data_IF_808800308128
#
_entry.id   IF_808800308128
#
_cell.length_a   1.000
_cell.length_b   1.000
_cell.length_c   1.000
_cell.angle_alpha   90.00
_cell.angle_beta   90.00
_cell.angle_gamma   90.00
#
_symmetry.space_group_name_H-M   'P 1'
#
loop_
_entity.id
_entity.type
_entity.pdbx_description
1 polymer ?
#
# COMPACT_ATOMS: atom_id res chain seq x y z
N UNK A 1 5.23 14.45 11.20
CA UNK A 1 4.78 13.55 12.62
C UNK A 1 3.69 14.36 13.56
N UNK A 2 2.64 13.96 13.58
CA UNK A 2 1.54 13.89 14.38
C UNK A 2 1.45 14.63 16.12
N UNK A 3 0.52 14.99 16.33
CA UNK A 3 0.64 15.31 17.89
C UNK A 3 0.75 14.39 19.01
N UNK A 4 0.44 12.94 18.40
CA UNK A 4 0.81 11.93 19.27
C UNK A 4 1.73 10.65 18.79
N UNK A 5 3.09 11.31 18.89
CA UNK A 5 4.55 10.85 18.36
C UNK A 5 4.45 9.15 18.74
N UNK A 6 3.89 8.80 19.63
CA UNK A 6 3.98 7.54 20.10
C UNK A 6 3.20 6.16 19.18
N UNK A 7 2.03 6.64 18.55
CA UNK A 7 1.09 6.08 17.79
C UNK A 7 1.74 5.54 16.52
N UNK A 8 1.35 4.01 16.35
CA UNK A 8 1.61 3.38 15.32
C UNK A 8 0.18 3.97 14.40
N UNK A 9 0.73 4.11 12.53
CA UNK A 9 -0.19 4.32 12.00
C UNK A 9 -0.49 3.56 10.74
N UNK A 10 -1.71 2.96 10.70
CA UNK A 10 -1.49 1.89 9.21
C UNK A 10 -2.77 2.59 8.18
N UNK A 11 -3.02 3.65 7.64
CA UNK A 11 -4.11 4.02 6.69
C UNK A 11 -4.78 2.80 6.19
N UNK A 12 -5.75 3.49 5.99
CA UNK A 12 -6.85 1.96 4.72
C UNK A 12 -7.48 2.88 3.90
N UNK A 13 -7.58 2.75 2.94
CA UNK A 13 -8.77 3.51 1.90
C UNK A 13 -7.74 4.68 0.81
N UNK A 14 -7.84 4.55 -0.43
CA UNK A 14 -6.88 5.91 -1.56
C UNK A 14 -5.50 5.43 -0.93
N UNK A 15 -5.47 3.77 -0.71
CA UNK A 15 -3.88 3.56 -1.38
C UNK A 15 -3.68 2.63 -2.79
N UNK A 16 -2.79 3.60 -3.20
CA UNK A 16 -2.65 2.88 -5.08
C UNK A 16 -0.83 2.84 -5.01
N UNK A 17 -0.47 2.13 -6.03
CA UNK A 17 0.66 1.83 -6.17
C UNK A 17 1.45 3.64 -6.85
N UNK A 18 0.66 4.71 -6.85
CA UNK A 18 1.11 5.85 -6.92
C UNK A 18 1.82 6.45 -5.87
N UNK A 19 1.20 6.30 -4.77
CA UNK A 19 1.32 7.19 -3.55
C UNK A 19 1.62 6.22 -2.29
N UNK A 20 1.62 4.88 -2.38
CA UNK A 20 1.88 4.05 -1.16
C UNK A 20 3.33 4.20 -0.36
N UNK A 21 4.41 4.73 -1.25
CA UNK A 21 5.55 5.24 -1.13
C UNK A 21 5.82 6.72 -0.14
N UNK A 22 4.55 7.52 -0.45
CA UNK A 22 4.35 8.56 0.05
C UNK A 22 3.65 8.56 1.33
N UNK A 23 3.15 7.31 1.83
CA UNK A 23 2.51 7.06 3.01
C UNK A 23 3.24 6.08 4.13
N UNK A 24 4.76 5.28 3.23
CA UNK A 24 5.39 4.76 4.40
C UNK A 24 6.88 5.82 4.66
N UNK A 25 7.30 7.22 3.52
CA UNK A 25 7.69 7.93 3.59
C UNK A 25 7.26 8.45 4.69
N UNK A 26 6.36 9.00 5.46
CA UNK A 26 5.53 9.52 6.49
C UNK A 26 4.77 8.81 7.62
N UNK A 27 5.80 8.14 7.40
CA UNK A 27 6.34 7.26 9.11
C UNK A 27 5.12 6.54 9.20
N UNK A 28 4.16 5.31 8.49
CA UNK A 28 3.61 5.05 8.86
C UNK A 28 3.66 3.32 8.94
N UNK A 29 3.32 2.31 9.86
CA UNK A 29 3.67 1.38 10.02
C UNK A 29 3.25 -0.03 8.93
N UNK A 30 2.54 0.15 8.48
CA UNK A 30 2.03 -0.35 7.00
C UNK A 30 0.51 0.33 6.49
N UNK A 31 0.22 -0.24 5.44
CA UNK A 31 -1.41 0.50 4.82
C UNK A 31 -1.73 -0.55 4.30
N UNK A 32 -3.51 -0.35 4.53
CA UNK A 32 -4.32 -1.80 3.85
C UNK A 32 -4.82 -0.81 2.42
N UNK A 33 -4.44 -2.06 1.51
CA UNK A 33 -5.11 -2.05 0.22
C UNK A 33 -6.55 -2.84 -0.09
N UNK A 34 -7.23 -2.07 -0.50
CA UNK A 34 -8.44 -2.78 -1.07
C UNK A 34 -8.80 -2.92 -2.74
N UNK A 35 -9.65 -2.11 -2.85
CA UNK A 35 -10.16 -2.04 -4.51
C UNK A 35 -9.21 -1.90 -5.46
N UNK A 36 -8.20 -1.30 -5.22
CA UNK A 36 -7.27 -0.89 -6.11
C UNK A 36 -6.26 -2.77 -6.28
N UNK A 37 -6.62 -3.26 -4.86
CA UNK A 37 -5.26 -4.54 -5.78
C UNK A 37 -6.64 -5.55 -5.99
N UNK A 38 -7.86 -5.83 -5.51
CA UNK A 38 -8.93 -6.79 -5.72
C UNK A 38 -9.53 -6.32 -7.16
N UNK A 39 -9.23 -5.19 -7.83
CA UNK A 39 -9.96 -4.55 -8.89
C UNK A 39 -9.93 -6.15 -10.33
N UNK A 40 -8.83 -5.94 -10.67
CA UNK A 40 -9.22 -7.34 -11.43
C UNK A 40 -9.92 -8.74 -11.24
N UNK A 41 -10.12 -8.85 -10.12
CA UNK A 41 -10.58 -10.19 -9.58
C UNK A 41 -12.48 -9.90 -10.29
N UNK A 42 -12.61 -8.59 -10.30
CA UNK A 42 -14.53 -8.59 -11.20
C UNK A 42 -14.33 -8.88 -12.44
N UNK A 43 -12.99 -9.21 -13.00
CA UNK A 43 -13.43 -10.02 -14.66
C UNK A 43 -12.69 -11.37 -14.47
N UNK A 44 -12.46 -12.04 -13.44
CA UNK A 44 -11.73 -12.96 -13.01
C UNK A 44 -10.32 -13.20 -13.20
N UNK A 45 -9.69 -12.16 -13.27
CA UNK A 45 -8.02 -11.81 -13.82
C UNK A 45 -7.43 -12.23 -12.53
N UNK A 46 -7.27 -13.01 -11.71
CA UNK A 46 -6.52 -13.40 -10.50
C UNK A 46 -5.16 -13.33 -10.85
N UNK A 47 -4.43 -13.55 -11.95
CA UNK A 47 -2.93 -13.28 -12.32
C UNK A 47 -3.03 -11.85 -12.35
N UNK A 48 -4.01 -10.73 -12.67
CA UNK A 48 -3.59 -9.62 -12.68
C UNK A 48 -3.42 -9.08 -10.98
N UNK A 49 -4.45 -9.78 -9.86
CA UNK A 49 -4.22 -9.43 -8.58
C UNK A 49 -2.89 -10.02 -7.94
N UNK A 50 -2.52 -10.79 -8.37
CA UNK A 50 -1.13 -11.64 -8.01
C UNK A 50 -0.19 -10.55 -8.66
N UNK A 51 0.19 -10.28 -9.83
CA UNK A 51 0.81 -8.79 -10.09
C UNK A 51 0.86 -7.59 -9.37
N UNK A 52 -0.69 -7.15 -9.08
CA UNK A 52 -0.57 -6.20 -8.40
C UNK A 52 -0.32 -6.27 -7.10
N UNK A 53 -0.26 -7.28 -6.35
CA UNK A 53 0.36 -8.00 -4.86
C UNK A 53 1.57 -7.73 -4.86
N UNK A 54 2.11 -8.33 -6.03
CA UNK A 54 3.87 -8.20 -6.26
C UNK A 54 4.40 -6.68 -6.12
N UNK A 55 3.63 -6.32 -7.15
CA UNK A 55 4.06 -4.55 -7.11
C UNK A 55 4.01 -4.25 -6.08
N UNK A 56 2.37 -3.86 -5.67
CA UNK A 56 2.61 -3.59 -4.14
C UNK A 56 3.52 -3.60 -3.06
N UNK A 57 4.27 -5.06 -2.64
CA UNK A 57 5.27 -5.36 -2.04
C UNK A 57 6.63 -4.80 -2.13
N UNK A 58 6.78 -4.99 -3.40
CA UNK A 58 8.09 -4.66 -3.85
C UNK A 58 7.90 -2.77 -3.76
N UNK A 59 6.92 -2.26 -4.46
CA UNK A 59 6.81 -0.91 -3.99
C UNK A 59 7.44 -0.39 -2.24
N UNK A 60 6.64 -1.07 -1.48
CA UNK A 60 6.51 -0.96 0.20
C UNK A 60 8.27 -1.29 0.49
N UNK A 61 8.74 -2.33 -0.10
CA UNK A 61 10.07 -2.27 0.20
C UNK A 61 11.05 -1.26 -0.55
N UNK A 62 10.79 -1.17 -1.55
CA UNK A 62 11.61 0.35 -2.29
C UNK A 62 11.32 1.42 -1.69
N UNK A 63 10.23 1.70 -1.00
CA UNK A 63 10.23 2.79 0.04
C UNK A 63 10.81 2.45 1.27
N UNK A 64 11.12 1.79 1.99
CA UNK A 64 11.51 1.35 2.98
C UNK A 64 13.33 1.28 2.72
N UNK A 65 13.76 1.53 1.55
CA UNK A 65 15.28 1.11 1.67
C UNK A 65 15.76 2.71 1.11
N UNK A 66 14.90 3.36 1.07
CA UNK A 66 15.26 5.08 0.52
C UNK A 66 15.39 6.08 1.98
#
# INVERSE_FOLDING_TARGET
KGPLPQINIMPTGGVSLDNVDQWIKNGVIAVGVGSDLTGPAKTQDYEGVAKLARAFVDAVKDARSK
#
